data_IF_123348510861
#
_entry.id   IF_123348510861
#
_cell.length_a   1.000
_cell.length_b   1.000
_cell.length_c   1.000
_cell.angle_alpha   90.00
_cell.angle_beta   90.00
_cell.angle_gamma   90.00
#
_symmetry.space_group_name_H-M   'P 1'
#
loop_
_entity.id
_entity.type
_entity.pdbx_description
1 polymer ?
#
# COMPACT_ATOMS: atom_id res chain seq x y z
N UNK A 1 15.18 -15.73 0.72
CA UNK A 1 16.31 -14.12 0.50
C UNK A 1 15.27 -13.58 -0.11
N UNK A 2 14.97 -12.36 0.47
CA UNK A 2 14.16 -11.23 -0.37
C UNK A 2 14.94 -10.68 -1.48
N UNK A 3 14.21 -10.97 -2.84
CA UNK A 3 14.84 -10.28 -3.67
C UNK A 3 14.19 -8.86 -3.56
N UNK A 4 14.65 -7.75 -3.95
CA UNK A 4 13.83 -6.13 -4.00
C UNK A 4 14.31 -6.56 -5.30
N UNK A 5 12.65 -6.49 -6.00
CA UNK A 5 12.92 -6.06 -7.47
C UNK A 5 13.58 -4.92 -7.81
N UNK A 6 14.45 -4.30 -8.31
CA UNK A 6 14.56 -2.62 -8.61
C UNK A 6 13.47 -2.46 -9.41
N UNK A 7 12.98 -1.66 -9.59
CA UNK A 7 11.99 -0.75 -10.66
C UNK A 7 12.64 -0.36 -11.76
N UNK A 8 12.54 -1.09 -12.69
CA UNK A 8 13.46 -0.71 -13.76
C UNK A 8 12.36 0.18 -14.50
N UNK A 9 12.46 1.55 -15.33
CA UNK A 9 11.56 2.80 -15.35
C UNK A 9 10.40 2.23 -16.81
N UNK A 10 10.59 0.76 -17.59
CA UNK A 10 9.91 -0.13 -18.33
C UNK A 10 9.14 -0.93 -18.21
N UNK A 11 8.49 -1.65 -17.07
CA UNK A 11 7.88 -2.46 -17.21
C UNK A 11 6.42 -2.20 -17.06
N UNK A 12 5.58 -2.15 -17.82
CA UNK A 12 4.65 -2.10 -17.32
C UNK A 12 3.79 -2.46 -16.06
N UNK A 13 2.91 -2.04 -15.44
CA UNK A 13 2.43 -2.15 -14.37
C UNK A 13 1.56 -3.66 -14.34
N UNK A 14 0.50 -3.85 -15.19
CA UNK A 14 0.59 -4.97 -15.82
C UNK A 14 0.52 -6.38 -15.95
N UNK A 15 1.97 -6.39 -16.20
CA UNK A 15 3.03 -7.51 -16.61
C UNK A 15 3.38 -7.95 -14.95
N UNK A 16 4.10 -6.92 -13.98
CA UNK A 16 4.26 -7.43 -12.60
C UNK A 16 3.35 -7.51 -11.99
N UNK A 17 2.07 -7.11 -11.89
CA UNK A 17 1.25 -7.88 -11.26
C UNK A 17 0.61 -9.46 -11.73
N UNK A 18 0.79 -9.69 -13.01
CA UNK A 18 0.92 -10.76 -13.66
C UNK A 18 1.41 -12.02 -12.71
N UNK A 19 3.02 -11.70 -12.91
CA UNK A 19 3.88 -12.24 -12.06
C UNK A 19 3.37 -12.74 -10.55
N UNK A 20 3.00 -11.37 -10.09
CA UNK A 20 3.01 -11.96 -8.62
C UNK A 20 1.57 -13.04 -8.11
N UNK A 21 0.30 -12.72 -9.45
CA UNK A 21 -0.98 -13.72 -9.40
C UNK A 21 -0.41 -14.80 -10.00
N UNK A 22 0.55 -15.12 -10.53
CA UNK A 22 0.93 -16.30 -11.12
C UNK A 22 1.71 -17.14 -9.72
N UNK A 23 2.49 -16.47 -8.63
CA UNK A 23 2.91 -16.62 -7.78
C UNK A 23 2.12 -17.08 -6.44
N UNK A 24 0.71 -16.74 -6.15
CA UNK A 24 -0.14 -16.69 -5.37
C UNK A 24 -1.39 -16.48 -5.91
N UNK A 25 -1.98 -17.82 -6.36
CA UNK A 25 -3.35 -17.84 -6.74
C UNK A 25 -4.00 -17.85 -5.77
N UNK A 26 -3.71 -18.11 -4.88
CA UNK A 26 -4.65 -18.55 -2.95
C UNK A 26 -5.02 -17.03 -2.82
N UNK A 27 -4.50 -15.98 -3.11
CA UNK A 27 -4.99 -14.52 -2.73
C UNK A 27 -6.23 -13.50 -3.47
N UNK A 28 -6.09 -14.04 -4.68
CA UNK A 28 -7.16 -13.76 -5.46
C UNK A 28 -9.03 -13.82 -5.37
N UNK A 29 -8.70 -15.26 -3.97
CA UNK A 29 -10.39 -15.38 -3.29
C UNK A 29 -10.41 -14.74 -2.27
N UNK A 30 -9.63 -13.81 -1.80
CA UNK A 30 -9.68 -12.78 -0.76
C UNK A 30 -10.63 -11.88 -1.22
N UNK A 31 -10.41 -11.47 -2.51
CA UNK A 31 -11.90 -10.21 -3.01
C UNK A 31 -12.74 -10.56 -2.85
N UNK A 32 -13.43 -11.88 -2.78
CA UNK A 32 -14.79 -12.52 -2.42
C UNK A 32 -15.11 -12.46 -1.20
N UNK A 33 -14.40 -12.38 -0.61
CA UNK A 33 -14.29 -12.46 1.28
C UNK A 33 -16.05 -11.05 1.50
N UNK A 34 -17.04 -11.05 2.41
CA UNK A 34 -18.08 -10.34 2.49
C UNK A 34 -17.30 -9.60 3.94
N UNK A 35 -15.99 -9.71 4.45
CA UNK A 35 -15.79 -8.33 4.86
C UNK A 35 -14.48 -7.44 4.57
N UNK A 36 -14.14 -7.74 2.95
CA UNK A 36 -13.86 -7.29 2.53
C UNK A 36 -14.65 -5.56 1.91
N UNK A 37 -13.92 -4.53 2.07
CA UNK A 37 -14.45 -3.65 1.31
C UNK A 37 -13.92 -2.89 0.36
N UNK A 38 -13.98 -3.29 -0.88
CA UNK A 38 -13.08 -3.22 -2.06
C UNK A 38 -12.90 -1.83 -2.37
N UNK A 39 -13.02 -0.73 -2.14
CA UNK A 39 -12.55 0.74 -3.01
C UNK A 39 -11.85 0.07 -4.51
N UNK A 40 -12.09 0.86 -6.24
CA UNK A 40 -11.51 0.91 -6.84
C UNK A 40 -11.78 1.97 -7.58
N UNK A 41 -10.63 3.00 -7.81
CA UNK A 41 -11.01 4.22 -7.84
C UNK A 41 -9.90 5.38 -7.58
N UNK A 42 -10.04 6.36 -7.50
CA UNK A 42 -8.69 7.47 -7.50
C UNK A 42 -8.56 7.05 -5.66
N UNK A 43 -7.49 6.65 -5.17
CA UNK A 43 -7.04 6.55 -3.93
C UNK A 43 -7.25 8.57 -3.15
N UNK A 44 -6.74 9.22 -3.90
CA UNK A 44 -6.97 10.84 -3.63
C UNK A 44 -8.51 11.03 -3.01
N UNK A 45 -9.11 10.87 -4.30
CA UNK A 45 -10.38 11.21 -3.72
C UNK A 45 -11.34 10.43 -3.07
N UNK A 46 -10.70 8.87 -2.58
CA UNK A 46 -11.19 8.46 -1.28
C UNK A 46 -10.72 9.09 0.15
N UNK A 47 -9.06 9.41 0.02
CA UNK A 47 -8.81 10.29 1.13
C UNK A 47 -9.72 11.33 1.38
N UNK A 48 -10.41 12.02 0.92
CA UNK A 48 -11.00 13.27 0.90
C UNK A 48 -12.20 13.27 1.88
N UNK A 49 -12.74 11.84 1.91
CA UNK A 49 -14.08 11.55 2.39
C UNK A 49 -14.09 10.68 3.44
N UNK A 50 -12.79 10.40 4.23
CA UNK A 50 -12.42 9.09 5.01
C UNK A 50 -11.22 9.15 5.70
N UNK A 51 -11.55 8.61 6.98
CA UNK A 51 -10.16 8.72 7.84
C UNK A 51 -9.08 7.43 7.49
N UNK A 52 -7.93 7.85 7.13
CA UNK A 52 -7.06 7.45 6.63
C UNK A 52 -6.16 6.05 7.42
N UNK A 53 -6.03 4.83 7.12
CA UNK A 53 -5.31 3.73 7.68
C UNK A 53 -4.59 2.89 6.59
N UNK A 54 -3.19 3.73 6.74
CA UNK A 54 -2.14 2.75 6.12
C UNK A 54 -1.47 1.55 6.66
N UNK A 55 -2.07 0.54 6.45
CA UNK A 55 -0.95 -0.84 6.57
C UNK A 55 0.47 -1.09 5.74
N UNK A 56 1.15 -1.11 6.76
CA UNK A 56 2.17 -1.64 6.07
C UNK A 56 2.77 -0.16 6.30
N UNK A 57 4.44 0.28 5.07
CA UNK A 57 4.63 1.78 4.54
C UNK A 57 6.00 1.74 5.52
N UNK A 58 6.62 1.28 6.57
CA UNK A 58 7.52 1.68 7.38
C UNK A 58 8.61 2.81 6.97
N UNK A 59 8.75 2.66 5.55
CA UNK A 59 9.73 3.53 5.14
C UNK A 59 8.75 5.06 5.23
N UNK A 60 7.68 5.34 5.59
CA UNK A 60 6.83 6.78 5.60
C UNK A 60 7.05 7.20 4.10
N UNK A 61 7.48 6.63 2.88
CA UNK A 61 6.53 7.21 1.67
C UNK A 61 5.59 7.07 1.11
N UNK A 62 4.95 6.34 1.67
CA UNK A 62 3.01 6.79 1.57
C UNK A 62 2.63 7.78 2.73
N UNK A 63 2.99 7.66 3.89
CA UNK A 63 2.60 8.99 4.98
C UNK A 63 2.84 10.08 4.11
N UNK A 64 4.39 10.65 3.50
CA UNK A 64 4.55 11.53 3.11
C UNK A 64 3.74 12.04 2.34
N UNK A 65 3.19 11.45 1.03
CA UNK A 65 2.38 11.81 0.31
C UNK A 65 1.12 11.98 0.82
N UNK A 66 0.36 11.22 1.34
CA UNK A 66 -1.25 11.42 2.57
C UNK A 66 -1.27 12.73 3.24
N UNK A 67 -0.10 13.13 3.82
CA UNK A 67 0.36 14.09 4.92
C UNK A 67 0.23 15.65 3.71
N UNK A 68 -0.05 15.56 2.39
CA UNK A 68 0.29 16.92 1.28
C UNK A 68 -1.05 17.41 1.31
N UNK A 69 -2.09 16.07 1.50
CA UNK A 69 -3.31 16.85 2.19
C UNK A 69 -4.03 17.33 2.58
N UNK A 70 -4.31 18.82 2.73
CA UNK A 70 -5.16 19.44 4.03
C UNK A 70 -5.79 18.86 4.18
N UNK A 71 -7.32 18.64 3.41
CA UNK A 71 -8.34 17.58 4.13
C UNK A 71 -8.19 16.60 4.68
N UNK A 72 -6.57 16.17 4.84
CA UNK A 72 -6.67 14.86 5.75
C UNK A 72 -6.43 15.49 7.69
N UNK A 73 -7.18 14.70 8.20
CA UNK A 73 -6.84 15.77 9.40
C UNK A 73 -6.33 14.23 10.58
N UNK A 74 -6.74 13.19 9.94
CA UNK A 74 -5.91 12.24 11.12
C UNK A 74 -5.45 10.94 10.09
N UNK A 75 -4.39 10.60 10.34
CA UNK A 75 -3.76 9.18 9.81
C UNK A 75 -3.43 8.41 10.88
N UNK A 76 -3.36 7.03 10.61
CA UNK A 76 -3.10 5.74 11.50
C UNK A 76 -2.35 5.08 10.33
N UNK A 77 -0.97 4.88 10.97
CA UNK A 77 -0.15 3.86 10.33
C UNK A 77 -0.03 3.02 11.33
N UNK A 78 -0.23 1.69 10.80
CA UNK A 78 0.29 0.29 10.96
C UNK A 78 1.32 -0.76 10.58
N UNK A 79 2.16 -0.37 10.78
CA UNK A 79 3.38 -1.23 10.53
C UNK A 79 3.84 -2.28 11.53
N UNK A 80 3.88 -3.83 11.23
CA UNK A 80 4.22 -4.55 12.32
C UNK A 80 5.63 -4.74 12.65
N UNK A 81 6.25 -4.57 11.81
CA UNK A 81 7.65 -4.25 12.06
C UNK A 81 8.68 -3.02 13.07
N UNK A 82 8.82 -3.27 13.94
CA UNK A 82 9.73 -1.87 14.26
C UNK A 82 10.34 -1.84 13.94
N UNK A 83 11.57 -2.28 13.31
CA UNK A 83 13.02 -2.53 12.93
C UNK A 83 13.08 -1.34 11.75
N UNK A 84 11.75 -2.04 11.07
CA UNK A 84 12.03 -1.04 9.68
C UNK A 84 11.66 0.77 10.26
N UNK A 85 10.08 0.91 11.10
CA UNK A 85 9.85 2.18 11.47
C UNK A 85 11.52 2.82 11.83
N UNK A 86 12.35 2.25 13.18
CA UNK A 86 13.53 2.29 13.44
C UNK A 86 14.52 2.41 12.44
N UNK A 87 14.73 2.07 12.05
CA UNK A 87 15.82 2.50 10.73
C UNK A 87 15.31 3.88 9.97
N UNK A 88 13.73 3.42 9.27
CA UNK A 88 13.87 4.40 8.48
C UNK A 88 13.69 5.96 8.92
N UNK A 89 13.71 5.87 10.27
CA UNK A 89 14.09 7.28 10.62
C UNK A 89 14.88 8.06 11.49
N UNK A 90 16.01 6.99 11.11
CA UNK A 90 17.31 7.65 10.84
C UNK A 90 17.92 8.69 9.58
#
# INVERSE_FOLDING_TARGET
>A
MFRFARQEPHERISELWNTDLTFLPGMSCCFSNPKLNLFCGDGFEFLKKHKVLIIGGGDGGILREVLKHPEVEHVTMCEIDRVVIDVSKK
#
